data_IF_355539679819
#
_entry.id   IF_355539679819
#
_cell.length_a   1.000
_cell.length_b   1.000
_cell.length_c   1.000
_cell.angle_alpha   90.00
_cell.angle_beta   90.00
_cell.angle_gamma   90.00
#
_symmetry.space_group_name_H-M   'P 1'
#
loop_
_entity.id
_entity.type
_entity.pdbx_description
1 polymer ?
#
# COMPACT_ATOMS: atom_id res chain seq x y z
N UNK A 1 -28.67 35.19 3.49
CA UNK A 1 -27.17 34.86 3.29
C UNK A 1 -27.11 33.67 4.03
N UNK A 2 -26.38 32.97 3.62
CA UNK A 2 -25.74 31.54 4.41
C UNK A 2 -24.99 31.95 5.72
N UNK A 3 -25.27 31.46 7.19
CA UNK A 3 -24.37 31.88 8.38
C UNK A 3 -23.35 31.26 7.69
N UNK A 4 -22.01 32.03 7.93
CA UNK A 4 -20.52 31.61 7.73
C UNK A 4 -20.24 31.09 9.06
N UNK A 5 -20.65 29.74 9.49
CA UNK A 5 -20.22 29.11 10.74
C UNK A 5 -18.32 29.37 10.47
N UNK A 6 -17.86 29.65 11.72
CA UNK A 6 -16.39 29.70 11.93
C UNK A 6 -15.72 28.44 11.98
N UNK A 7 -17.05 27.18 12.42
CA UNK A 7 -16.48 26.12 12.51
C UNK A 7 -17.32 25.46 11.59
N UNK A 8 -15.98 23.95 11.34
CA UNK A 8 -16.61 23.21 10.38
C UNK A 8 -18.00 21.85 10.92
N UNK A 9 -18.36 21.92 9.62
CA UNK A 9 -19.85 20.91 10.04
C UNK A 9 -20.05 20.10 9.14
N UNK A 10 -21.18 19.13 8.98
CA UNK A 10 -21.28 18.30 7.91
C UNK A 10 -21.79 19.18 6.70
N UNK A 11 -22.71 20.38 6.77
CA UNK A 11 -22.75 21.22 5.93
C UNK A 11 -22.26 21.62 5.04
N UNK A 12 -20.32 21.96 5.56
CA UNK A 12 -19.36 22.95 5.21
C UNK A 12 -18.69 21.94 4.72
N UNK A 13 -18.30 21.09 4.78
CA UNK A 13 -17.28 20.05 4.29
C UNK A 13 -17.33 19.54 2.99
N UNK A 14 -16.60 18.84 2.02
CA UNK A 14 -16.37 18.68 0.62
C UNK A 14 -17.50 17.61 0.56
N UNK A 15 -18.49 17.81 -0.23
CA UNK A 15 -19.39 16.98 -0.62
C UNK A 15 -19.57 15.29 -0.64
N UNK A 16 -17.91 15.16 -1.85
CA UNK A 16 -17.11 13.77 -2.11
C UNK A 16 -16.86 13.21 -0.47
N UNK A 17 -16.73 14.01 0.42
CA UNK A 17 -15.98 13.09 1.43
C UNK A 17 -16.95 12.30 2.13
N UNK A 18 -18.51 13.18 1.93
CA UNK A 18 -19.87 13.04 2.67
C UNK A 18 -20.14 11.16 2.06
N UNK A 19 -20.16 11.57 0.57
CA UNK A 19 -20.61 10.68 -0.47
C UNK A 19 -19.98 9.28 -0.38
N UNK A 20 -18.68 9.48 -0.15
CA UNK A 20 -17.56 8.48 -0.34
C UNK A 20 -17.83 7.48 0.79
N UNK A 21 -17.79 5.91 0.18
CA UNK A 21 -18.65 4.72 1.21
C UNK A 21 -17.64 3.77 0.91
N UNK A 22 -16.55 3.26 2.28
CA UNK A 22 -15.21 2.12 2.31
C UNK A 22 -15.77 1.41 3.15
N UNK A 23 -16.53 0.57 2.78
CA UNK A 23 -17.23 -0.81 3.28
C UNK A 23 -16.34 -1.86 3.89
N UNK A 24 -14.81 -1.93 3.48
CA UNK A 24 -13.79 -2.38 3.80
C UNK A 24 -13.85 -2.62 5.48
N UNK A 25 -13.88 -1.72 6.23
CA UNK A 25 -13.71 -1.25 7.66
C UNK A 25 -15.48 -0.49 8.23
N UNK A 26 -16.13 -1.15 7.30
CA UNK A 26 -17.89 -1.01 7.81
C UNK A 26 -18.04 -1.67 8.93
N UNK A 27 -19.59 -1.54 9.26
CA UNK A 27 -20.22 -1.53 10.69
C UNK A 27 -19.92 -3.49 11.05
N UNK A 28 -19.76 -4.22 10.25
CA UNK A 28 -19.34 -5.67 10.68
C UNK A 28 -18.12 -5.40 11.16
N UNK A 29 -17.00 -4.86 10.62
CA UNK A 29 -15.46 -4.57 11.18
C UNK A 29 -15.73 -3.76 12.80
N UNK A 30 -16.56 -2.99 12.79
CA UNK A 30 -16.89 -2.43 14.28
C UNK A 30 -17.01 -3.32 15.16
N UNK A 31 -18.00 -3.98 15.04
CA UNK A 31 -18.94 -5.01 15.78
C UNK A 31 -18.28 -6.29 15.96
N UNK A 32 -17.39 -6.54 15.10
CA UNK A 32 -16.08 -7.62 15.46
C UNK A 32 -15.44 -7.04 16.48
N UNK A 33 -14.91 -6.10 16.24
CA UNK A 33 -14.20 -5.74 17.67
C UNK A 33 -14.55 -4.89 19.00
N UNK A 34 -15.61 -4.76 19.07
CA UNK A 34 -16.98 -4.67 20.26
C UNK A 34 -16.48 -6.16 20.73
N UNK A 35 -17.42 -6.99 20.08
CA UNK A 35 -17.32 -8.73 20.21
C UNK A 35 -16.08 -9.02 21.20
N UNK A 36 -14.57 -8.85 20.08
CA UNK A 36 -13.43 -9.14 20.63
C UNK A 36 -13.14 -8.57 22.15
N UNK A 37 -13.64 -7.26 22.29
CA UNK A 37 -13.49 -6.56 23.94
C UNK A 37 -14.15 -7.16 24.89
N UNK A 38 -15.51 -7.74 24.08
CA UNK A 38 -16.80 -8.23 25.11
C UNK A 38 -16.22 -9.59 25.49
N UNK A 39 -14.93 -10.40 24.64
CA UNK A 39 -14.49 -12.27 25.38
C UNK A 39 -13.11 -11.47 25.77
N UNK A 40 -12.92 -10.43 25.35
CA UNK A 40 -11.30 -10.43 26.72
C UNK A 40 -11.86 -9.74 28.08
N UNK A 41 -13.10 -9.12 28.40
CA UNK A 41 -13.86 -9.51 29.62
C UNK A 41 -14.36 -10.59 30.01
N UNK A 42 -14.55 -11.48 29.55
CA UNK A 42 -14.86 -12.76 29.75
C UNK A 42 -16.62 -12.71 29.43
N UNK A 43 -17.06 -12.43 28.89
CA UNK A 43 -18.48 -12.56 28.40
C UNK A 43 -18.85 -13.68 27.76
N UNK A 44 -19.39 -14.29 28.14
CA UNK A 44 -20.00 -15.62 27.32
C UNK A 44 -20.52 -15.53 25.98
N UNK A 45 -19.68 -16.15 24.82
CA UNK A 45 -20.29 -15.91 23.84
C UNK A 45 -20.40 -17.62 22.97
N UNK A 46 -21.21 -17.84 22.14
CA UNK A 46 -20.98 -19.22 21.26
C UNK A 46 -19.83 -20.09 20.89
N UNK A 47 -18.63 -18.50 20.53
CA UNK A 47 -17.52 -19.01 20.57
C UNK A 47 -16.60 -18.38 21.40
N UNK A 48 -14.87 -18.91 20.85
CA UNK A 48 -13.96 -17.69 21.94
C UNK A 48 -13.27 -17.13 21.62
N UNK A 49 -13.56 -17.20 19.81
CA UNK A 49 -12.61 -16.07 19.31
C UNK A 49 -13.55 -15.16 17.88
N UNK A 50 -12.76 -14.41 17.61
CA UNK A 50 -13.67 -13.82 16.22
C UNK A 50 -12.23 -13.92 15.54
N UNK A 51 -12.69 -14.47 14.25
CA UNK A 51 -11.64 -14.87 12.97
C UNK A 51 -11.64 -13.28 12.07
N UNK A 52 -10.83 -12.89 11.90
CA UNK A 52 -10.97 -12.15 10.82
C UNK A 52 -10.80 -12.19 9.80
N UNK A 53 -11.88 -12.52 8.50
CA UNK A 53 -11.77 -13.34 7.60
C UNK A 53 -12.34 -12.34 6.42
N UNK A 54 -12.23 -10.85 6.73
CA UNK A 54 -12.86 -9.59 5.96
C UNK A 54 -11.93 -8.87 5.06
N UNK A 55 -10.38 -9.16 5.40
CA UNK A 55 -9.32 -8.46 4.63
C UNK A 55 -8.45 -9.68 4.32
N UNK A 56 -7.35 -9.14 3.58
CA UNK A 56 -6.20 -10.00 2.83
C UNK A 56 -5.19 -9.69 3.76
N UNK A 57 -5.31 -9.96 5.07
CA UNK A 57 -3.89 -9.63 5.56
C UNK A 57 -3.07 -11.26 6.01
N UNK A 58 -2.40 -11.37 4.89
CA UNK A 58 -1.79 -12.90 5.10
C UNK A 58 -0.90 -13.19 6.28
N UNK A 59 -0.70 -12.13 6.72
CA UNK A 59 0.41 -12.11 7.60
C UNK A 59 0.00 -11.85 9.08
N UNK A 60 -1.02 -11.52 9.10
CA UNK A 60 -2.36 -11.72 10.28
C UNK A 60 -2.67 -12.87 10.68
N UNK A 61 -3.10 -13.53 9.33
CA UNK A 61 -3.47 -14.73 9.23
C UNK A 61 -2.43 -16.09 9.54
N UNK A 62 -1.51 -15.67 9.39
CA UNK A 62 0.23 -16.70 10.18
C UNK A 62 0.79 -16.43 9.27
N UNK A 63 0.93 -16.55 7.89
CA UNK A 63 1.62 -16.39 6.53
C UNK A 63 3.15 -15.97 7.18
N UNK A 64 3.87 -17.19 7.11
CA UNK A 64 5.28 -16.45 7.33
C UNK A 64 6.09 -15.83 6.64
N UNK A 65 6.95 -14.90 6.87
CA UNK A 65 7.77 -14.20 5.93
C UNK A 65 8.80 -14.64 5.44
N UNK A 66 8.72 -14.19 4.05
CA UNK A 66 10.08 -14.70 3.22
C UNK A 66 11.72 -14.46 4.18
N UNK A 67 12.22 -15.02 4.29
CA UNK A 67 13.25 -15.19 4.54
C UNK A 67 14.54 -14.30 4.37
N UNK A 68 14.51 -14.25 2.52
CA UNK A 68 15.13 -13.58 2.10
C UNK A 68 15.25 -12.34 2.02
N UNK A 69 13.64 -11.82 2.21
CA UNK A 69 13.00 -10.13 2.15
C UNK A 69 13.26 -9.59 3.34
N UNK A 70 13.39 -10.03 4.46
CA UNK A 70 13.49 -10.28 5.97
C UNK A 70 15.29 -9.46 5.98
N UNK A 71 15.82 -10.71 5.47
CA UNK A 71 17.54 -10.04 5.82
C UNK A 71 17.98 -9.11 4.81
N UNK A 72 17.36 -8.68 3.83
CA UNK A 72 17.76 -7.96 2.94
C UNK A 72 17.13 -6.68 3.90
N UNK A 73 15.85 -6.52 4.14
CA UNK A 73 15.81 -5.31 4.97
C UNK A 73 16.65 -5.05 5.89
N UNK A 74 16.91 -6.07 6.71
CA UNK A 74 17.78 -5.87 7.91
C UNK A 74 19.14 -5.64 7.69
N UNK A 75 19.89 -5.68 6.38
CA UNK A 75 20.93 -5.86 5.97
C UNK A 75 20.75 -3.66 5.48
N UNK A 76 19.59 -3.44 5.09
CA UNK A 76 19.79 -2.03 4.25
C UNK A 76 19.41 -0.81 5.70
N UNK A 77 18.96 -1.46 6.57
CA UNK A 77 18.70 -0.78 7.77
C UNK A 77 20.35 -0.88 9.22
N UNK A 78 20.43 -1.42 8.49
CA UNK A 78 21.85 -2.30 10.19
C UNK A 78 22.80 -2.05 8.93
N UNK A 79 23.96 -1.81 8.19
CA UNK A 79 25.29 -1.87 7.60
C UNK A 79 26.10 -2.57 8.04
N UNK A 80 26.32 -2.84 9.37
CA UNK A 80 27.71 -3.18 10.13
C UNK A 80 27.04 -4.41 10.10
N UNK A 81 26.07 -5.56 10.04
CA UNK A 81 25.75 -6.84 9.76
C UNK A 81 26.13 -7.41 8.03
N UNK A 82 26.87 -6.33 7.24
CA UNK A 82 27.34 -6.74 5.82
C UNK A 82 28.00 -7.72 6.10
N UNK A 83 29.11 -7.60 7.16
CA UNK A 83 29.98 -8.21 7.36
C UNK A 83 30.02 -9.61 8.09
N UNK A 84 28.40 -9.64 8.66
CA UNK A 84 28.28 -11.22 9.13
C UNK A 84 28.11 -12.01 8.64
N UNK A 85 28.91 -13.08 8.93
CA UNK A 85 28.47 -14.60 8.28
C UNK A 85 27.26 -15.16 8.18
N UNK A 86 26.09 -14.81 8.98
CA UNK A 86 25.16 -15.34 9.30
C UNK A 86 24.05 -15.01 7.86
N UNK A 87 24.51 -13.83 7.32
CA UNK A 87 23.43 -13.86 5.86
C UNK A 87 24.81 -13.95 4.32
N UNK A 88 23.13 -14.74 3.62
CA UNK A 88 23.89 -15.36 2.78
C UNK A 88 24.51 -14.15 1.69
N UNK A 89 25.61 -13.84 0.86
CA UNK A 89 26.15 -13.54 0.00
C UNK A 89 25.42 -12.87 -1.34
N UNK A 90 23.97 -13.78 -1.43
CA UNK A 90 23.43 -13.19 -2.61
C UNK A 90 22.49 -11.86 -1.71
N UNK A 91 22.33 -12.17 -0.42
CA UNK A 91 21.39 -10.97 -0.02
C UNK A 91 22.31 -9.90 0.25
N UNK A 92 23.30 -10.37 0.66
CA UNK A 92 24.76 -9.01 1.08
C UNK A 92 24.84 -8.45 -0.45
N UNK A 93 25.06 -8.96 -1.42
CA UNK A 93 25.12 -8.11 -2.90
C UNK A 93 23.56 -7.32 -3.32
N UNK A 94 22.69 -8.19 -2.90
CA UNK A 94 21.04 -7.16 -2.84
C UNK A 94 20.95 -5.99 -2.23
N UNK A 95 21.80 -6.16 -1.02
CA UNK A 95 21.65 -4.69 -0.10
C UNK A 95 22.50 -4.05 -0.62
N UNK A 96 23.90 -4.42 -0.86
CA UNK A 96 24.76 -3.23 -1.37
C UNK A 96 24.37 -2.54 -2.54
N UNK A 97 23.95 -3.31 -3.77
CA UNK A 97 23.29 -2.71 -4.95
C UNK A 97 22.02 -1.90 -4.46
N UNK A 98 20.97 -2.25 -3.61
CA UNK A 98 20.20 -0.78 -3.18
C UNK A 98 20.43 0.06 -2.15
N UNK A 99 21.63 -0.09 -1.51
CA UNK A 99 22.70 1.15 -0.83
C UNK A 99 23.05 2.18 -1.60
N UNK A 100 23.67 1.31 -2.55
CA UNK A 100 24.60 2.19 -3.76
C UNK A 100 23.54 2.85 -4.67
N UNK A 101 22.95 2.45 -5.09
CA UNK A 101 21.48 3.28 -5.64
C UNK A 101 20.91 4.27 -4.57
N UNK A 102 21.36 4.49 -3.21
CA UNK A 102 20.87 5.21 -2.34
C UNK A 102 21.56 6.84 -2.18
N UNK A 103 21.43 7.77 -2.30
CA UNK A 103 22.16 9.07 -1.86
C UNK A 103 22.68 8.81 -0.56
N UNK A 104 24.30 9.24 -0.14
CA UNK A 104 24.71 9.01 1.44
C UNK A 104 25.06 7.08 1.85
N UNK A 105 24.56 6.28 0.92
CA UNK A 105 24.02 4.29 0.91
C UNK A 105 23.22 4.77 2.10
N UNK A 106 22.39 5.15 2.30
CA UNK A 106 21.45 5.72 3.36
C UNK A 106 19.89 5.35 3.02
N UNK A 107 19.28 4.31 3.02
CA UNK A 107 17.75 3.56 2.47
C UNK A 107 16.83 5.13 3.42
N UNK A 108 17.12 5.66 4.46
CA UNK A 108 16.58 7.18 5.19
C UNK A 108 16.98 8.39 4.26
N UNK A 109 17.57 8.38 3.26
CA UNK A 109 17.48 9.80 1.92
C UNK A 109 16.74 9.64 1.10
N UNK A 110 16.10 10.97 0.72
CA UNK A 110 14.98 10.96 -0.15
C UNK A 110 15.39 9.95 -1.40
N UNK A 111 14.45 9.94 -2.12
CA UNK A 111 14.56 9.44 -3.79
C UNK A 111 14.20 10.21 -4.50
N UNK A 112 14.33 9.99 -5.74
CA UNK A 112 13.22 10.79 -6.87
C UNK A 112 12.41 10.75 -6.74
N UNK A 113 11.14 11.51 -7.12
CA UNK A 113 9.71 11.26 -6.97
C UNK A 113 9.34 10.16 -7.89
N UNK A 114 9.95 9.73 -8.96
CA UNK A 114 9.17 8.57 -9.27
C UNK A 114 9.94 7.17 -8.75
N UNK A 115 10.67 7.32 -7.31
CA UNK A 115 11.57 6.03 -6.71
C UNK A 115 13.03 6.40 -7.09
N UNK A 116 13.36 5.17 -6.25
CA UNK A 116 14.47 4.69 -6.42
C UNK A 116 15.09 4.63 -7.78
N UNK A 117 15.93 4.49 -8.74
CA UNK A 117 16.11 4.30 -9.86
C UNK A 117 16.59 2.71 -9.67
N UNK A 118 17.32 2.53 -8.97
CA UNK A 118 18.01 0.76 -8.78
C UNK A 118 16.87 -0.40 -9.13
N UNK A 119 16.03 0.17 -7.89
CA UNK A 119 15.04 -0.30 -7.88
C UNK A 119 13.81 -0.64 -8.63
N UNK A 120 13.48 0.86 -9.54
CA UNK A 120 12.35 1.27 -11.10
C UNK A 120 13.51 0.06 -12.32
N UNK A 121 14.55 0.19 -12.51
CA UNK A 121 15.31 -0.82 -13.52
C UNK A 121 14.88 -1.84 -13.20
N UNK A 122 15.31 -2.44 -12.15
CA UNK A 122 14.36 -4.08 -11.63
C UNK A 122 13.26 -4.30 -11.64
N UNK A 123 12.45 -3.87 -11.03
CA UNK A 123 10.49 -3.73 -11.94
C UNK A 123 10.88 -4.12 -13.59
N UNK A 124 11.44 -2.71 -13.86
CA UNK A 124 11.10 -2.96 -15.69
C UNK A 124 11.44 -4.80 -16.25
N UNK A 125 12.94 -4.90 -15.26
CA UNK A 125 13.51 -6.26 -15.27
C UNK A 125 13.11 -7.48 -15.50
N UNK A 126 11.83 -6.93 -14.24
CA UNK A 126 11.13 -8.22 -13.56
C UNK A 126 9.91 -8.29 -14.59
N UNK A 127 9.34 -7.24 -15.19
CA UNK A 127 8.43 -7.04 -16.08
C UNK A 127 8.54 -7.38 -17.29
N UNK A 128 9.70 -7.42 -18.22
CA UNK A 128 10.25 -8.00 -19.19
C UNK A 128 10.30 -9.55 -19.00
N UNK A 129 11.08 -9.87 -17.99
CA UNK A 129 11.17 -11.33 -17.99
C UNK A 129 9.78 -12.41 -17.89
N UNK A 130 8.82 -11.74 -16.84
CA UNK A 130 7.22 -11.94 -16.78
C UNK A 130 6.60 -12.08 -18.26
N UNK A 131 7.09 -11.15 -19.09
CA UNK A 131 6.16 -10.86 -20.07
C UNK A 131 6.96 -11.62 -21.14
N UNK A 132 7.72 -12.80 -21.10
CA UNK A 132 8.47 -13.54 -22.29
C UNK A 132 9.22 -12.59 -23.09
N UNK A 133 10.44 -11.63 -22.91
CA UNK A 133 10.67 -11.10 -23.32
C UNK A 133 10.19 -9.53 -24.19
N UNK A 134 9.41 -9.07 -24.12
CA UNK A 134 8.60 -7.67 -23.92
C UNK A 134 9.73 -6.81 -23.36
N UNK A 135 10.18 -5.73 -23.71
CA UNK A 135 10.94 -4.63 -23.38
C UNK A 135 9.95 -3.81 -22.39
N UNK A 136 10.26 -3.34 -21.47
CA UNK A 136 9.91 -2.80 -20.62
C UNK A 136 11.15 -1.14 -19.71
N UNK A 137 10.46 -0.28 -19.95
CA UNK A 137 10.92 0.99 -19.90
C UNK A 137 10.94 1.25 -18.49
N UNK A 138 12.27 1.26 -17.76
CA UNK A 138 12.19 1.77 -16.05
C UNK A 138 12.03 3.31 -16.00
N UNK A 139 12.04 3.75 -17.05
CA UNK A 139 11.25 5.03 -17.24
C UNK A 139 9.63 5.44 -16.85
N UNK A 140 8.79 4.53 -17.33
CA UNK A 140 7.38 4.38 -17.01
C UNK A 140 7.20 3.93 -15.59
N UNK A 141 7.93 3.31 -15.05
CA UNK A 141 7.94 3.09 -13.43
C UNK A 141 7.75 4.24 -12.41
N UNK A 142 6.43 4.45 -11.65
CA UNK A 142 7.16 5.01 -10.40
C UNK A 142 6.24 4.09 -9.41
N UNK A 143 7.37 4.58 -8.19
CA UNK A 143 6.91 3.34 -6.98
C UNK A 143 6.31 4.52 -6.02
N UNK A 144 5.04 3.70 -5.71
CA UNK A 144 4.22 4.43 -4.73
C UNK A 144 3.86 3.33 -3.67
N UNK A 145 3.84 4.13 -2.22
CA UNK A 145 3.52 3.26 -0.80
C UNK A 145 2.62 2.71 -1.25
N UNK A 146 2.17 1.57 -1.69
CA UNK A 146 1.44 0.46 -2.72
C UNK A 146 0.39 1.12 -3.14
N UNK A 147 -0.30 0.33 -4.04
CA UNK A 147 -0.95 -0.27 -5.07
C UNK A 147 -2.19 1.28 -4.80
N UNK A 148 -2.90 1.34 -3.71
CA UNK A 148 -4.22 2.60 -3.14
C UNK A 148 -3.40 3.97 -3.73
N UNK A 149 -2.37 5.04 -3.05
CA UNK A 149 -1.93 5.50 -3.52
C UNK A 149 -1.59 6.08 -5.38
N UNK A 150 -1.35 5.28 -5.87
CA UNK A 150 -1.14 5.31 -7.42
C UNK A 150 -2.89 4.65 -8.20
N UNK A 151 -3.47 4.49 -7.44
CA UNK A 151 -5.19 4.68 -8.19
C UNK A 151 -5.41 5.86 -8.59
N UNK A 152 -5.57 6.23 -6.61
CA UNK A 152 -5.86 7.74 -6.29
C UNK A 152 -5.47 8.58 -7.27
N UNK A 153 -3.79 8.81 -7.77
CA UNK A 153 -3.04 9.67 -8.66
C UNK A 153 -3.32 9.66 -9.80
N UNK A 154 -4.02 8.25 -10.55
CA UNK A 154 -4.45 8.39 -11.85
C UNK A 154 -5.75 8.73 -12.09
N UNK A 155 -6.63 8.76 -11.05
CA UNK A 155 -8.14 8.79 -11.15
C UNK A 155 -8.42 10.36 -10.61
N UNK A 156 -7.59 11.12 -10.10
CA UNK A 156 -7.34 12.78 -9.91
C UNK A 156 -6.60 12.86 -11.36
N UNK A 157 -6.06 12.74 -11.81
CA UNK A 157 -5.24 12.94 -13.22
C UNK A 157 -6.59 13.20 -13.96
N UNK A 158 -7.63 12.07 -14.59
CA UNK A 158 -8.33 11.88 -15.02
C UNK A 158 -9.89 12.38 -14.96
N UNK A 159 -9.84 12.88 -13.38
CA UNK A 159 -11.11 13.60 -13.29
C UNK A 159 -11.39 15.00 -13.66
N UNK A 160 -11.51 15.22 -14.89
CA UNK A 160 -11.92 16.23 -15.76
C UNK A 160 -12.83 16.56 -16.54
N UNK A 161 -13.63 17.65 -16.80
CA UNK A 161 -14.83 17.44 -17.67
C UNK A 161 -14.33 18.09 -19.05
N UNK A 162 -14.51 17.50 -20.03
CA UNK A 162 -14.04 17.49 -21.27
C UNK A 162 -15.53 17.35 -22.32
N UNK A 163 -15.53 18.82 -23.30
CA UNK A 163 -17.19 18.99 -23.42
C UNK A 163 -18.01 18.71 -23.29
N UNK A 164 -18.17 19.35 -22.12
CA UNK A 164 -19.38 19.16 -20.52
C UNK A 164 -19.76 17.98 -20.78
N UNK A 165 -18.94 17.03 -20.46
CA UNK A 165 -19.17 15.67 -19.72
C UNK A 165 -18.71 15.78 -18.59
N UNK A 166 -18.70 14.92 -17.87
CA UNK A 166 -18.15 14.57 -16.97
C UNK A 166 -17.18 13.40 -17.36
N UNK A 167 -16.40 12.91 -16.35
CA UNK A 167 -15.74 11.81 -16.84
C UNK A 167 -16.17 10.92 -16.14
N UNK A 168 -15.76 9.02 -16.67
CA UNK A 168 -16.43 8.36 -16.30
C UNK A 168 -15.15 6.94 -16.24
N UNK A 169 -15.28 6.44 -15.02
CA UNK A 169 -14.48 5.06 -15.42
C UNK A 169 -14.91 3.77 -15.48
N UNK A 170 -14.78 2.55 -15.99
CA UNK A 170 -15.34 1.34 -15.85
C UNK A 170 -14.82 0.94 -14.92
N UNK A 171 -15.79 0.31 -14.06
CA UNK A 171 -15.47 -0.84 -12.97
C UNK A 171 -16.03 -1.86 -12.94
N UNK A 172 -15.48 -3.44 -12.97
CA UNK A 172 -16.11 -4.38 -12.93
C UNK A 172 -17.30 -4.36 -11.97
N UNK A 173 -18.09 -5.79 -11.88
CA UNK A 173 -19.31 -5.91 -10.89
C UNK A 173 -19.07 -7.47 -10.53
N UNK A 174 -18.98 -8.17 -9.43
CA UNK A 174 -18.58 -7.24 -7.90
C UNK A 174 -16.94 -7.00 -8.14
N UNK A 175 -16.71 -5.53 -7.40
CA UNK A 175 -15.33 -4.77 -7.36
C UNK A 175 -14.74 -4.53 -6.18
N UNK A 176 -13.58 -4.50 -6.18
CA UNK A 176 -12.97 -3.92 -5.05
C UNK A 176 -13.45 -2.48 -4.67
N UNK A 177 -14.04 -1.97 -3.63
CA UNK A 177 -14.71 -0.83 -3.22
C UNK A 177 -13.45 0.36 -3.29
N UNK A 178 -12.30 0.14 -3.74
CA UNK A 178 -11.23 1.58 -3.75
C UNK A 178 -12.10 2.09 -4.55
N UNK A 179 -12.48 1.49 -5.87
CA UNK A 179 -12.39 2.13 -7.11
C UNK A 179 -14.14 2.83 -6.58
N UNK A 180 -15.12 2.64 -5.98
CA UNK A 180 -16.56 3.22 -5.77
C UNK A 180 -16.30 4.05 -5.27
#
# INVERSE_FOLDING_TARGET
>A
MPSSSKALTLDNINPNFIAMEYAVRGPLVIRAGEIEKELEKGVKKPFDQVIRANIGDCHAMGQQPLTFLRQLMALTFETRLLDSPEYPEDVKKRACAILNGCQGQSVGSYTDSAGLEVVRRQVAQYIEKRDGGIASDWQDIYLTAGASPGIKSILSMINSEVGCKPPGVMVPIPQYPLYS
#
